data_IF_978964907788
#
_entry.id   IF_978964907788
#
_cell.length_a   1.000
_cell.length_b   1.000
_cell.length_c   1.000
_cell.angle_alpha   90.00
_cell.angle_beta   90.00
_cell.angle_gamma   90.00
#
_symmetry.space_group_name_H-M   'P 1'
#
loop_
_entity.id
_entity.type
_entity.pdbx_description
1 polymer ?
#
# COMPACT_ATOMS: atom_id res chain seq x y z
N UNK A 1 -3.75 13.60 -13.06
CA UNK A 1 -3.30 12.60 -12.07
C UNK A 1 -1.85 12.39 -12.34
N UNK A 2 -1.02 12.42 -11.18
CA UNK A 2 0.50 12.01 -11.39
C UNK A 2 0.31 10.10 -11.44
N UNK A 3 1.18 9.96 -12.22
CA UNK A 3 1.38 8.43 -11.90
C UNK A 3 3.21 7.95 -12.04
N UNK A 4 3.69 7.77 -10.59
CA UNK A 4 4.64 7.67 -9.68
C UNK A 4 5.62 6.29 -10.82
N UNK A 5 4.68 5.40 -10.69
CA UNK A 5 5.02 4.03 -11.46
C UNK A 5 4.07 4.16 -12.74
N UNK A 6 5.12 3.57 -13.14
CA UNK A 6 3.95 2.89 -14.70
C UNK A 6 4.05 1.72 -14.84
N UNK A 7 4.90 0.88 -14.59
CA UNK A 7 5.29 -0.61 -14.46
C UNK A 7 5.68 -1.00 -13.02
N UNK A 8 5.16 -2.33 -12.41
CA UNK A 8 5.58 -2.51 -11.13
C UNK A 8 6.20 -4.43 -11.84
N UNK A 9 7.59 -4.55 -11.52
CA UNK A 9 7.58 -6.50 -11.67
C UNK A 9 8.19 -7.27 -9.99
N UNK A 10 7.72 -8.75 -10.01
CA UNK A 10 8.49 -8.68 -8.52
C UNK A 10 8.90 -10.21 -9.09
N UNK A 11 9.91 -10.68 -8.91
CA UNK A 11 10.53 -12.01 -9.40
C UNK A 11 10.75 -12.45 -7.59
N UNK A 12 10.81 -13.57 -7.90
CA UNK A 12 11.31 -14.84 -6.88
C UNK A 12 11.31 -14.34 -5.38
N UNK A 13 9.80 -13.12 -4.72
CA UNK A 13 9.33 -12.84 -3.53
C UNK A 13 8.48 -13.04 -3.09
N UNK A 14 9.08 -13.56 -1.58
CA UNK A 14 7.93 -14.76 -0.79
C UNK A 14 6.89 -15.99 -1.59
N UNK A 15 5.94 -15.99 -2.05
CA UNK A 15 5.35 -17.07 -2.43
C UNK A 15 5.29 -16.72 -4.18
N UNK A 16 5.61 -15.62 -4.57
CA UNK A 16 5.69 -15.11 -6.00
C UNK A 16 7.20 -15.25 -6.67
N UNK A 17 6.61 -16.00 -7.60
CA UNK A 17 7.50 -16.37 -8.72
C UNK A 17 8.48 -15.37 -9.94
N UNK A 18 6.87 -15.04 -9.98
CA UNK A 18 7.41 -13.57 -11.13
C UNK A 18 5.63 -13.33 -11.73
N UNK A 19 5.78 -11.88 -11.48
CA UNK A 19 4.37 -10.94 -11.18
C UNK A 19 4.76 -9.60 -11.88
N UNK A 20 3.77 -9.33 -13.05
CA UNK A 20 4.10 -7.89 -13.66
C UNK A 20 2.65 -7.00 -13.64
N UNK A 21 2.92 -6.36 -13.30
CA UNK A 21 1.47 -4.63 -12.83
C UNK A 21 2.01 -4.20 -14.17
N UNK A 22 1.14 -3.88 -15.30
CA UNK A 22 1.52 -3.24 -16.35
C UNK A 22 0.53 -1.95 -16.06
N UNK A 23 0.88 -1.21 -16.96
CA UNK A 23 -0.26 0.20 -17.43
C UNK A 23 -0.77 0.61 -15.88
N UNK A 24 0.36 1.14 -14.83
CA UNK A 24 -0.23 1.56 -13.41
C UNK A 24 -1.03 2.61 -13.85
N UNK A 25 -2.63 3.20 -12.78
CA UNK A 25 -2.65 4.32 -13.48
C UNK A 25 -2.83 5.02 -11.73
N UNK A 26 -3.80 6.41 -11.97
CA UNK A 26 -3.85 6.84 -10.42
C UNK A 26 -4.22 5.87 -9.51
N UNK A 27 -5.30 5.39 -9.61
CA UNK A 27 -6.04 4.40 -8.73
C UNK A 27 -5.65 3.18 -9.01
N UNK A 28 -5.74 2.11 -8.28
CA UNK A 28 -4.89 0.78 -8.49
C UNK A 28 -5.25 -0.45 -7.55
N UNK A 29 -6.36 -0.92 -8.56
CA UNK A 29 -7.04 -2.13 -7.49
C UNK A 29 -6.68 -3.82 -7.83
N UNK A 30 -6.07 -4.10 -6.58
CA UNK A 30 -5.42 -5.34 -6.59
C UNK A 30 -6.29 -6.21 -5.77
N UNK A 31 -7.43 -7.13 -7.23
CA UNK A 31 -8.16 -8.32 -6.92
C UNK A 31 -7.87 -9.46 -6.35
N UNK A 32 -8.59 -10.19 -5.99
CA UNK A 32 -8.04 -11.69 -5.74
C UNK A 32 -8.41 -12.53 -4.39
N UNK A 33 -8.75 -13.70 -4.02
CA UNK A 33 -8.74 -14.02 -2.98
C UNK A 33 -8.10 -14.12 -2.31
N UNK A 34 -8.11 -15.04 -0.94
CA UNK A 34 -7.31 -14.83 0.10
C UNK A 34 -6.20 -15.55 -0.43
N UNK A 35 -5.29 -15.22 0.24
CA UNK A 35 -3.53 -15.82 -0.33
C UNK A 35 -3.37 -16.07 -1.77
N UNK A 36 -3.89 -14.95 -2.44
CA UNK A 36 -3.22 -15.09 -3.87
C UNK A 36 -2.03 -14.62 -4.14
N UNK A 37 -1.88 -12.93 -2.73
CA UNK A 37 -0.72 -12.20 -2.99
C UNK A 37 -0.87 -10.77 -2.80
N UNK A 38 -2.12 -10.49 -2.89
CA UNK A 38 -2.07 -9.08 -2.94
C UNK A 38 -1.36 -8.38 -1.54
N UNK A 39 -1.66 -8.64 -0.40
CA UNK A 39 -0.24 -8.22 0.43
C UNK A 39 1.30 -8.49 0.11
N UNK A 40 1.70 -9.39 -0.36
CA UNK A 40 2.57 -9.42 -1.25
C UNK A 40 3.31 -8.43 -2.32
N UNK A 41 2.74 -7.90 -2.68
CA UNK A 41 2.61 -6.98 -4.07
C UNK A 41 2.45 -5.84 -3.30
N UNK A 42 1.43 -5.36 -2.00
CA UNK A 42 2.18 -4.04 -1.49
C UNK A 42 3.51 -4.15 -0.71
N UNK A 43 3.74 -5.03 0.49
CA UNK A 43 4.92 -5.08 1.00
C UNK A 43 6.05 -5.15 0.09
N UNK A 44 6.56 -5.36 -1.64
CA UNK A 44 6.43 -5.52 -2.33
C UNK A 44 7.16 -3.72 -3.25
N UNK A 45 6.15 -3.39 -3.29
CA UNK A 45 6.02 -1.94 -3.43
C UNK A 45 6.34 -1.39 -2.60
N UNK A 46 6.14 -1.30 -1.53
CA UNK A 46 6.61 -0.43 -0.11
C UNK A 46 8.01 -0.69 0.43
N UNK A 47 8.90 -2.37 -0.21
CA UNK A 47 9.83 -2.11 0.12
C UNK A 47 11.15 -1.13 -1.09
N UNK A 48 10.49 -1.11 -1.94
CA UNK A 48 11.62 0.17 -2.61
C UNK A 48 12.08 1.20 -2.62
N UNK A 49 11.42 1.79 -1.67
CA UNK A 49 10.97 3.65 -0.78
C UNK A 49 12.81 3.58 -0.25
N UNK A 50 12.82 2.50 0.54
CA UNK A 50 14.25 2.51 1.28
C UNK A 50 14.72 1.31 0.97
N UNK A 51 15.15 0.81 0.16
CA UNK A 51 16.20 -0.72 -0.49
C UNK A 51 16.75 -1.32 0.45
N UNK A 52 17.86 -0.29 0.85
CA UNK A 52 18.98 -0.40 1.54
C UNK A 52 18.96 -0.57 2.95
N UNK A 53 18.15 -0.56 3.81
CA UNK A 53 17.24 0.46 5.07
C UNK A 53 16.89 -1.38 5.26
N UNK A 54 17.38 -2.44 6.40
CA UNK A 54 17.09 -3.33 7.22
C UNK A 54 15.92 -3.14 7.91
N UNK A 55 15.22 -1.70 8.33
CA UNK A 55 14.17 -1.43 8.67
C UNK A 55 13.02 -1.71 8.33
N UNK A 56 13.05 -1.35 6.79
CA UNK A 56 12.38 -1.93 5.71
C UNK A 56 11.73 -2.87 6.06
N UNK A 57 12.64 -3.67 5.59
CA UNK A 57 12.35 -5.34 5.87
C UNK A 57 11.63 -5.84 6.70
N UNK A 58 12.14 -5.32 8.47
CA UNK A 58 11.44 -5.27 9.22
C UNK A 58 9.77 -5.28 9.62
N UNK A 59 9.56 -4.10 9.04
CA UNK A 59 8.36 -3.60 8.95
C UNK A 59 7.41 -4.87 7.73
N UNK A 60 8.17 -4.92 6.76
CA UNK A 60 7.47 -6.08 6.09
C UNK A 60 7.64 -7.24 6.57
N UNK A 61 8.33 -8.03 6.76
CA UNK A 61 8.08 -8.94 7.64
C UNK A 61 7.73 -9.13 9.20
N UNK A 62 6.89 -8.22 9.56
CA UNK A 62 5.69 -8.00 10.86
C UNK A 62 6.75 -8.75 12.05
N UNK A 63 7.89 -8.38 11.73
CA UNK A 63 9.09 -8.92 12.98
C UNK A 63 8.92 -8.29 14.56
N UNK A 64 7.70 -8.20 14.73
CA UNK A 64 7.55 -7.34 15.86
C UNK A 64 7.29 -8.04 17.38
N UNK A 65 7.21 -9.58 16.93
CA UNK A 65 7.39 -10.16 18.34
C UNK A 65 8.85 -10.18 18.80
N UNK A 66 9.77 -10.70 17.83
CA UNK A 66 11.22 -11.00 18.23
C UNK A 66 12.27 -9.49 18.22
N UNK A 67 12.64 -9.39 19.17
CA UNK A 67 13.54 -7.65 19.25
C UNK A 67 14.44 -7.94 18.54
N UNK A 68 14.70 -9.10 17.17
CA UNK A 68 15.99 -9.60 17.12
C UNK A 68 15.71 -10.26 15.27
N UNK A 69 16.08 -9.28 14.60
CA UNK A 69 16.23 -9.87 13.23
C UNK A 69 17.47 -10.51 12.94
N UNK A 70 17.26 -11.70 12.43
CA UNK A 70 18.29 -12.64 11.99
C UNK A 70 18.53 -12.91 10.60
N UNK A 71 19.15 -13.04 9.88
CA UNK A 71 19.54 -13.75 8.37
C UNK A 71 18.48 -14.75 8.17
N UNK A 72 18.09 -15.42 8.68
CA UNK A 72 16.91 -16.57 9.30
C UNK A 72 15.47 -15.74 8.46
N UNK A 73 15.32 -14.61 8.66
CA UNK A 73 13.97 -13.85 8.79
C UNK A 73 14.16 -13.53 6.87
N UNK A 74 15.22 -13.00 6.81
CA UNK A 74 15.23 -12.96 5.24
C UNK A 74 15.06 -14.29 4.61
N UNK A 75 15.36 -15.10 5.02
CA UNK A 75 15.08 -16.64 3.84
C UNK A 75 13.39 -16.72 3.71
N UNK A 76 12.63 -15.83 4.64
CA UNK A 76 11.39 -15.80 4.03
C UNK A 76 10.71 -15.22 3.42
N UNK A 77 11.69 -14.34 2.81
CA UNK A 77 11.34 -13.49 1.55
C UNK A 77 11.49 -14.26 0.23
N UNK A 78 12.27 -15.48 0.42
CA UNK A 78 12.79 -16.15 -0.91
C UNK A 78 11.78 -17.64 -0.97
N UNK A 79 11.79 -17.38 -2.33
CA UNK A 79 10.46 -18.74 -2.38
C UNK A 79 11.07 -20.42 -1.75
N UNK A 80 10.31 -21.01 -1.54
CA UNK A 80 10.63 -22.36 -0.60
C UNK A 80 10.48 -23.06 -1.87
N UNK A 81 11.74 -24.52 -2.52
CA UNK A 81 12.87 -24.30 -1.57
C UNK A 81 13.76 -23.50 -1.93
N UNK A 82 14.19 -23.27 -0.40
CA UNK A 82 15.79 -22.12 -0.06
C UNK A 82 16.49 -23.10 -0.87
N UNK A 83 17.61 -22.80 -2.35
CA UNK A 83 18.85 -23.01 -2.07
C UNK A 83 19.60 -22.18 -2.50
N UNK A 84 21.15 -22.58 -2.67
CA UNK A 84 22.25 -21.42 -2.96
C UNK A 84 22.23 -20.48 -3.89
N UNK A 85 21.57 -21.04 -5.34
CA UNK A 85 21.13 -20.93 -6.79
C UNK A 85 19.69 -20.20 -6.57
N UNK A 86 19.04 -20.31 -5.52
CA UNK A 86 17.62 -19.80 -5.31
C UNK A 86 17.75 -18.85 -4.38
N UNK A 87 18.78 -17.98 -3.95
CA UNK A 87 19.19 -16.98 -2.99
C UNK A 87 19.08 -15.42 -3.27
N UNK A 88 18.33 -14.65 -4.21
CA UNK A 88 17.85 -13.45 -4.81
C UNK A 88 16.84 -13.59 -5.59
N UNK A 89 15.70 -12.13 -4.73
CA UNK A 89 14.58 -11.37 -5.17
C UNK A 89 14.68 -10.33 -5.64
N UNK A 90 14.21 -9.98 -6.97
CA UNK A 90 13.95 -8.56 -7.24
C UNK A 90 12.81 -8.09 -7.58
N UNK A 91 13.14 -6.50 -7.14
CA UNK A 91 11.84 -5.87 -7.78
C UNK A 91 12.09 -4.99 -9.20
N UNK A 92 11.61 -4.73 -9.98
CA UNK A 92 11.57 -3.51 -11.43
C UNK A 92 10.52 -3.04 -11.50
N UNK A 93 10.58 -1.57 -12.00
CA UNK A 93 9.81 -1.06 -11.72
C UNK A 93 10.24 0.22 -12.72
N UNK A 94 9.25 0.74 -13.58
CA UNK A 94 9.76 2.15 -14.69
C UNK A 94 8.37 3.71 -13.62
N UNK A 95 9.43 4.58 -13.27
CA UNK A 95 9.18 5.44 -12.93
C UNK A 95 8.32 6.69 -13.68
N UNK A 96 7.47 7.70 -13.82
CA UNK A 96 7.07 8.80 -14.61
C UNK A 96 7.54 9.32 -15.43
N UNK A 97 9.29 9.46 -15.53
CA UNK A 97 10.40 9.87 -16.29
C UNK A 97 10.85 8.97 -17.43
N UNK A 98 10.26 7.49 -17.28
CA UNK A 98 10.61 6.63 -18.22
C UNK A 98 12.13 6.03 -18.11
N UNK A 99 12.78 6.12 -16.53
CA UNK A 99 13.65 5.60 -16.18
C UNK A 99 13.47 4.23 -15.37
N UNK A 100 14.30 3.29 -15.82
CA UNK A 100 14.04 1.75 -15.72
C UNK A 100 14.96 1.54 -14.29
N UNK A 101 14.18 1.16 -13.32
CA UNK A 101 14.99 0.53 -11.99
C UNK A 101 14.75 -1.18 -11.80
N UNK A 102 16.04 -1.44 -11.12
CA UNK A 102 15.91 -2.88 -10.50
C UNK A 102 16.86 -3.15 -9.78
N UNK A 103 16.09 -3.61 -8.71
CA UNK A 103 16.28 -3.72 -7.21
C UNK A 103 16.64 -5.23 -7.29
N UNK A 104 17.95 -5.59 -6.53
CA UNK A 104 18.41 -6.85 -6.62
C UNK A 104 18.85 -7.63 -5.13
N UNK A 105 18.16 -8.27 -4.02
CA UNK A 105 18.39 -8.29 -3.11
C UNK A 105 18.87 -9.97 -2.91
N UNK A 106 20.31 -10.08 -2.16
CA UNK A 106 20.91 -11.65 -2.17
C UNK A 106 20.88 -11.41 -1.69
N UNK A 107 20.76 -12.80 -0.68
CA UNK A 107 21.31 -13.61 0.47
C UNK A 107 23.09 -14.26 -0.22
N UNK A 108 24.17 -13.66 0.92
CA UNK A 108 25.46 -14.13 0.62
C UNK A 108 25.63 -14.68 1.64
N UNK A 109 26.17 -16.09 1.41
CA UNK A 109 26.42 -16.91 2.25
C UNK A 109 28.23 -17.09 1.72
N UNK A 110 29.29 -16.78 3.04
CA UNK A 110 30.71 -16.83 2.45
C UNK A 110 31.02 -18.24 2.99
N UNK A 111 31.93 -18.80 2.34
CA UNK A 111 32.15 -20.22 3.06
C UNK A 111 32.44 -20.05 4.78
N UNK A 112 32.30 -21.32 5.49
CA UNK A 112 32.67 -21.87 7.02
C UNK A 112 31.80 -21.11 7.85
N UNK A 113 30.30 -19.83 7.22
CA UNK A 113 29.78 -19.71 8.14
C UNK A 113 30.54 -18.39 9.21
N UNK A 114 31.20 -17.73 8.41
CA UNK A 114 31.71 -16.57 9.22
C UNK A 114 31.26 -14.94 8.67
N UNK A 115 30.97 -14.90 7.28
CA UNK A 115 30.19 -13.80 6.90
C UNK A 115 28.87 -13.79 6.14
N UNK A 116 28.21 -13.93 7.01
CA UNK A 116 26.26 -14.03 6.52
C UNK A 116 25.74 -13.03 6.18
N UNK A 117 25.48 -12.42 4.81
CA UNK A 117 25.07 -10.93 4.49
C UNK A 117 23.83 -10.59 3.28
N UNK A 118 23.32 -9.97 3.61
CA UNK A 118 22.32 -8.89 2.69
C UNK A 118 23.05 -8.37 1.69
N UNK A 119 23.13 -8.39 0.28
CA UNK A 119 23.62 -7.44 -0.93
C UNK A 119 22.54 -6.96 -1.25
N UNK A 120 22.28 -5.70 -1.42
CA UNK A 120 21.68 -4.88 -2.08
C UNK A 120 22.29 -4.22 -3.21
N UNK A 121 21.32 -4.49 -4.69
CA UNK A 121 22.40 -3.99 -5.34
C UNK A 121 21.40 -3.31 -6.35
N UNK A 122 21.60 -1.80 -6.85
CA UNK A 122 20.24 -1.16 -7.36
C UNK A 122 20.77 -0.66 -8.50
N UNK A 123 20.14 -0.86 -9.65
CA UNK A 123 20.74 -0.52 -11.04
C UNK A 123 19.71 0.76 -11.53
N UNK A 124 19.89 1.74 -12.29
CA UNK A 124 19.31 2.63 -13.57
C UNK A 124 19.56 2.45 -14.77
N UNK A 125 18.56 2.03 -15.24
CA UNK A 125 18.66 2.02 -17.18
C UNK A 125 19.72 1.12 -17.25
N UNK A 126 19.86 0.03 -16.52
CA UNK A 126 20.69 -1.55 -16.60
C UNK A 126 22.59 -1.01 -15.98
N UNK A 127 22.62 0.48 -15.43
CA UNK A 127 23.56 0.63 -14.95
C UNK A 127 23.29 0.46 -13.34
N UNK A 128 24.59 -0.05 -12.57
CA UNK A 128 24.83 -0.08 -11.85
C UNK A 128 25.01 0.95 -10.58
N UNK A 129 23.94 1.63 -10.04
CA UNK A 129 24.27 2.96 -9.17
C UNK A 129 24.46 2.60 -7.81
N UNK A 130 24.07 1.65 -7.37
CA UNK A 130 24.34 1.62 -6.03
C UNK A 130 24.47 0.39 -5.68
N UNK A 131 25.72 -0.22 -4.52
CA UNK A 131 25.52 -1.20 -3.70
C UNK A 131 25.66 -1.39 -2.34
N UNK A 132 25.16 -2.37 -1.63
CA UNK A 132 25.33 -2.10 -0.26
C UNK A 132 25.17 -3.47 0.36
N UNK A 133 26.27 -4.17 1.13
CA UNK A 133 26.28 -5.20 1.60
C UNK A 133 26.08 -4.62 3.44
N UNK A 134 25.07 -5.34 3.70
CA UNK A 134 24.58 -5.83 5.15
C UNK A 134 24.80 -6.67 6.13
N UNK A 135 26.61 -6.59 6.91
CA UNK A 135 26.98 -7.79 7.17
C UNK A 135 26.47 -7.69 8.61
N UNK A 136 26.29 -6.75 9.39
CA UNK A 136 25.66 -6.80 10.87
C UNK A 136 24.38 -7.18 11.25
N UNK A 137 24.64 -8.63 11.15
CA UNK A 137 23.17 -9.82 11.93
C UNK A 137 23.77 -10.22 13.07
N UNK A 138 23.29 -10.56 14.11
CA UNK A 138 21.73 -10.02 14.31
C UNK A 138 21.20 -8.31 14.49
N UNK A 139 20.36 -7.59 14.09
CA UNK A 139 19.79 -6.72 14.40
C UNK A 139 18.92 -6.58 15.86
N UNK A 140 19.41 -5.93 16.72
CA UNK A 140 18.20 -6.17 18.07
C UNK A 140 18.01 -4.83 18.07
N UNK A 141 16.08 -4.60 17.91
CA UNK A 141 15.09 -4.00 18.11
C UNK A 141 14.99 -3.68 19.35
N UNK A 142 15.07 -2.76 20.16
CA UNK A 142 14.55 -2.29 21.41
C UNK A 142 13.45 -1.79 21.98
N UNK A 143 13.06 -1.34 20.95
CA UNK A 143 11.62 -1.23 20.91
C UNK A 143 10.92 -0.51 19.93
N UNK A 144 10.14 -0.40 19.47
CA UNK A 144 9.13 0.03 18.12
C UNK A 144 9.54 1.40 17.92
N UNK A 145 9.33 2.09 19.18
CA UNK A 145 9.96 3.70 18.90
C UNK A 145 11.16 4.01 19.05
N UNK A 146 12.30 3.20 19.01
CA UNK A 146 13.72 2.97 19.26
C UNK A 146 13.96 2.85 17.50
N UNK A 147 13.58 2.11 16.89
CA UNK A 147 13.66 2.08 15.04
C UNK A 147 13.56 3.41 14.47
N UNK A 148 13.14 4.57 15.02
CA UNK A 148 13.43 5.94 14.23
C UNK A 148 14.97 6.88 14.79
N UNK A 149 15.81 6.31 15.53
CA UNK A 149 16.55 6.44 16.57
C UNK A 149 17.98 6.40 16.59
N UNK A 150 18.13 5.16 15.61
CA UNK A 150 19.27 4.88 14.86
C UNK A 150 19.44 5.17 13.35
N UNK A 151 20.20 6.51 13.19
CA UNK A 151 21.29 6.96 12.32
C UNK A 151 22.17 6.23 12.15
N UNK A 152 21.84 5.02 11.32
CA UNK A 152 23.14 4.69 10.60
C UNK A 152 23.58 5.67 10.00
N UNK A 153 24.68 5.93 10.08
CA UNK A 153 25.58 6.91 9.31
C UNK A 153 26.02 6.38 8.08
N UNK A 154 24.96 5.99 7.28
CA UNK A 154 24.95 5.82 5.79
C UNK A 154 23.70 6.73 5.09
N UNK A 155 24.72 7.38 3.65
CA UNK A 155 23.60 8.33 3.26
C UNK A 155 22.39 7.66 2.88
N UNK A 156 21.12 7.77 3.46
CA UNK A 156 19.97 6.91 2.55
C UNK A 156 19.39 7.41 1.10
N UNK A 157 19.55 6.01 -0.02
CA UNK A 157 19.26 5.95 -0.97
C UNK A 157 18.12 6.47 -1.62
N UNK A 158 17.76 7.83 -2.03
CA UNK A 158 16.73 8.02 -2.23
C UNK A 158 16.15 7.69 -3.77
N UNK A 159 15.35 6.33 -3.86
CA UNK A 159 15.46 6.21 -5.65
C UNK A 159 14.22 7.00 -5.70
N UNK A 160 13.27 7.67 -5.51
CA UNK A 160 12.69 8.45 -6.20
C UNK A 160 12.50 9.94 -5.05
N UNK A 161 11.93 11.14 -5.60
CA UNK A 161 12.05 12.18 -5.25
C UNK A 161 9.91 12.15 -4.47
N UNK A 162 9.47 10.79 -4.47
CA UNK A 162 8.21 10.90 -3.84
C UNK A 162 8.35 9.61 -3.01
N UNK A 163 7.09 9.84 -1.62
CA UNK A 163 7.47 8.91 -0.69
C UNK A 163 6.36 7.58 -0.80
N UNK A 164 6.55 6.50 -0.39
CA UNK A 164 5.54 5.38 -0.70
C UNK A 164 5.00 5.18 1.19
N UNK A 165 3.93 5.55 1.23
CA UNK A 165 3.06 5.47 2.11
C UNK A 165 2.22 3.92 2.67
N UNK A 166 2.89 3.41 3.50
CA UNK A 166 2.36 2.37 4.25
C UNK A 166 2.90 1.53 5.44
N UNK A 167 1.48 1.78 6.18
CA UNK A 167 0.68 1.57 7.48
C UNK A 167 1.76 2.69 8.14
N UNK A 168 1.88 3.54 7.76
CA UNK A 168 2.10 5.01 8.80
C UNK A 168 1.57 5.37 9.83
N UNK A 169 1.76 6.19 10.71
CA UNK A 169 1.35 6.47 12.11
C UNK A 169 0.57 7.83 11.53
N UNK A 170 -0.60 7.72 11.47
CA UNK A 170 -1.19 9.26 11.15
C UNK A 170 -1.84 10.07 12.05
N UNK A 171 -2.01 11.28 11.81
CA UNK A 171 -2.84 12.54 12.79
C UNK A 171 -3.85 12.57 12.00
N UNK A 172 -5.03 11.94 12.74
CA UNK A 172 -6.70 11.84 11.99
C UNK A 172 -7.43 13.05 12.12
N UNK A 173 -6.62 14.05 13.56
CA UNK A 173 -7.21 15.38 13.50
C UNK A 173 -6.91 16.14 11.91
N UNK A 174 -6.08 15.95 11.66
CA UNK A 174 -5.78 16.93 10.25
C UNK A 174 -6.86 16.68 9.38
N UNK A 175 -7.68 15.57 8.87
CA UNK A 175 -8.42 15.48 7.87
C UNK A 175 -9.77 17.10 8.09
N UNK A 176 -9.93 17.10 9.75
CA UNK A 176 -11.06 18.14 9.50
C UNK A 176 -10.48 20.11 9.31
N UNK A 177 -9.45 19.82 9.04
CA UNK A 177 -8.78 21.32 8.28
C UNK A 177 -8.91 21.08 6.76
N UNK A 178 -9.52 19.90 6.11
CA UNK A 178 -9.63 19.85 5.19
C UNK A 178 -11.94 20.08 4.80
N UNK A 179 -11.90 21.27 4.31
CA UNK A 179 -13.67 21.51 4.37
C UNK A 179 -14.36 20.57 4.01
N UNK A 180 -13.96 20.34 2.12
CA UNK A 180 -14.53 19.23 2.23
C UNK A 180 -14.82 17.79 2.03
N UNK A 181 -13.35 17.14 3.13
CA UNK A 181 -13.58 16.20 3.68
C UNK A 181 -14.53 16.63 5.11
N UNK A 182 -14.57 17.73 5.73
CA UNK A 182 -15.56 17.81 7.04
C UNK A 182 -16.91 17.47 6.22
N UNK A 183 -17.33 17.94 5.41
CA UNK A 183 -18.88 17.80 5.02
C UNK A 183 -19.03 17.09 4.69
N UNK A 184 -18.33 16.13 3.94
CA UNK A 184 -18.34 14.44 3.97
C UNK A 184 -18.28 13.56 4.87
N UNK A 185 -17.87 13.61 5.78
CA UNK A 185 -17.84 13.27 6.76
C UNK A 185 -19.51 13.76 7.81
N UNK A 186 -19.86 15.23 7.89
CA UNK A 186 -21.03 15.54 8.35
C UNK A 186 -21.92 14.32 7.56
N UNK A 187 -22.18 14.67 6.43
CA UNK A 187 -22.89 14.11 6.00
C UNK A 187 -23.24 12.61 5.51
N UNK A 188 -22.42 11.94 5.87
CA UNK A 188 -22.30 10.60 6.46
C UNK A 188 -22.78 10.23 7.99
N UNK A 189 -22.36 11.22 9.10
CA UNK A 189 -22.75 11.20 10.33
C UNK A 189 -24.63 11.08 10.20
N UNK A 190 -24.73 12.75 9.56
CA UNK A 190 -26.29 12.57 9.51
C UNK A 190 -27.05 11.95 8.71
N UNK A 191 -26.61 11.45 8.05
CA UNK A 191 -27.81 10.09 7.36
C UNK A 191 -27.84 9.09 8.71
N UNK A 192 -27.25 8.70 9.90
CA UNK A 192 -27.24 7.52 10.78
C UNK A 192 -28.49 8.50 11.50
N UNK A 193 -27.94 9.57 12.06
CA UNK A 193 -28.59 10.61 13.22
C UNK A 193 -28.49 12.05 12.43
N UNK A 194 -29.92 11.92 12.13
CA UNK A 194 -30.06 14.05 12.14
C UNK A 194 -29.42 14.76 13.11
N UNK A 195 -29.88 14.18 14.15
CA UNK A 195 -29.57 15.06 15.25
C UNK A 195 -27.92 15.26 15.36
N UNK A 196 -26.81 15.21 14.27
CA UNK A 196 -25.60 15.55 14.57
C UNK A 196 -25.44 16.58 14.14
N UNK A 197 -25.00 17.50 14.70
CA UNK A 197 -24.99 19.07 14.30
C UNK A 197 -23.20 19.30 13.98
N UNK A 198 -22.25 18.93 13.97
CA UNK A 198 -20.92 19.10 14.20
C UNK A 198 -19.83 17.62 14.34
N UNK A 199 -18.81 18.03 13.51
CA UNK A 199 -17.60 17.58 13.88
C UNK A 199 -16.58 18.26 13.95
N UNK A 200 -15.77 18.22 15.28
CA UNK A 200 -14.51 19.30 15.13
C UNK A 200 -13.58 18.62 16.45
N UNK A 201 -12.28 19.50 16.14
CA UNK A 201 -11.21 18.92 16.88
C UNK A 201 -10.95 19.65 18.60
N UNK A 202 -10.88 18.64 19.50
CA UNK A 202 -10.90 19.34 20.96
C UNK A 202 -9.67 19.57 20.62
N UNK A 203 -9.58 20.52 22.35
CA UNK A 203 -8.43 21.31 22.31
C UNK A 203 -7.09 20.56 22.93
N UNK A 204 -7.56 18.73 23.24
CA UNK A 204 -7.05 17.68 23.42
C UNK A 204 -7.01 16.66 22.16
N UNK A 205 -6.68 17.40 21.00
CA UNK A 205 -6.43 17.01 19.91
C UNK A 205 -7.25 15.72 19.36
N UNK A 206 -8.29 15.42 20.18
CA UNK A 206 -9.51 14.11 19.74
C UNK A 206 -10.45 15.01 19.00
N UNK A 207 -10.80 14.13 17.66
CA UNK A 207 -12.15 13.97 17.08
C UNK A 207 -13.38 14.01 17.71
N UNK A 208 -14.21 14.94 17.97
CA UNK A 208 -15.50 15.14 18.37
C UNK A 208 -16.64 15.33 17.44
N UNK A 209 -17.82 14.39 18.37
CA UNK A 209 -18.95 14.85 17.32
C UNK A 209 -20.32 15.76 17.90
N UNK A 210 -20.74 17.00 17.75
CA UNK A 210 -21.46 17.22 18.56
C UNK A 210 -23.18 17.05 18.29
N UNK A 211 -23.99 16.21 18.79
CA UNK A 211 -25.31 16.39 18.64
C UNK A 211 -26.60 17.67 19.34
N UNK A 212 -27.21 17.57 18.90
CA UNK A 212 -28.76 18.45 19.96
C UNK A 212 -28.68 17.93 21.25
N UNK A 213 -28.05 16.81 21.84
CA UNK A 213 -27.89 16.33 23.42
C UNK A 213 -26.90 16.01 24.14
N UNK A 214 -25.72 15.74 22.94
CA UNK A 214 -24.36 15.51 23.56
C UNK A 214 -23.26 15.50 23.00
N UNK A 215 -22.11 15.50 23.56
CA UNK A 215 -20.96 15.70 22.50
C UNK A 215 -20.07 14.35 22.71
N UNK A 216 -19.52 13.85 21.96
CA UNK A 216 -19.06 12.03 22.68
C UNK A 216 -17.72 12.43 21.45
N UNK A 217 -16.53 11.44 22.19
CA UNK A 217 -15.42 11.28 20.91
C UNK A 217 -15.81 10.33 19.73
N UNK A 218 -14.87 10.53 18.98
CA UNK A 218 -15.49 9.83 17.36
C UNK A 218 -15.13 7.86 17.87
N UNK A 219 -14.02 7.51 18.47
CA UNK A 219 -14.14 6.37 19.33
C UNK A 219 -15.41 5.78 19.54
N UNK A 220 -16.13 6.44 20.19
CA UNK A 220 -17.47 5.97 20.02
C UNK A 220 -18.42 5.44 19.26
N UNK A 221 -17.86 6.09 17.94
CA UNK A 221 -18.26 5.88 16.66
C UNK A 221 -18.20 4.31 16.15
N UNK A 222 -18.82 3.60 15.17
CA UNK A 222 -18.32 2.37 14.51
C UNK A 222 -17.29 2.11 14.26
N UNK A 223 -16.47 0.69 13.37
CA UNK A 223 -15.31 1.21 12.68
C UNK A 223 -15.53 0.97 11.47
N UNK A 224 -16.84 1.36 10.95
CA UNK A 224 -16.94 2.06 9.04
C UNK A 224 -16.60 3.54 9.65
N UNK A 225 -17.54 4.34 10.32
CA UNK A 225 -16.79 5.66 10.21
C UNK A 225 -15.66 6.12 10.42
N UNK A 226 -14.55 5.63 11.39
CA UNK A 226 -13.31 5.28 11.93
C UNK A 226 -12.58 5.12 10.50
N UNK A 227 -12.67 4.25 9.92
CA UNK A 227 -12.24 3.73 8.69
C UNK A 227 -12.53 4.81 7.63
N UNK A 228 -13.03 5.38 7.55
CA UNK A 228 -13.56 6.22 6.39
C UNK A 228 -12.78 7.30 6.71
N UNK A 229 -12.35 8.13 8.05
CA UNK A 229 -11.69 8.93 8.40
C UNK A 229 -10.25 8.84 8.54
N UNK A 230 -9.76 7.45 8.58
CA UNK A 230 -8.39 6.75 8.46
C UNK A 230 -8.05 6.69 6.89
N UNK A 231 -9.00 6.51 6.45
CA UNK A 231 -8.74 6.80 4.99
C UNK A 231 -8.43 7.65 4.05
N UNK A 232 -9.09 8.70 4.59
CA UNK A 232 -9.16 10.26 4.11
C UNK A 232 -7.30 11.18 4.65
N UNK A 233 -7.26 11.04 6.05
CA UNK A 233 -6.21 10.79 6.49
C UNK A 233 -4.53 10.22 6.04
N UNK A 234 -5.18 9.31 5.72
CA UNK A 234 -3.79 8.63 5.03
C UNK A 234 -3.97 9.25 3.37
N UNK A 235 -4.58 9.89 2.72
CA UNK A 235 -4.26 9.85 1.48
C UNK A 235 -3.81 11.53 1.43
N UNK A 236 -4.47 12.10 2.69
CA UNK A 236 -3.73 13.74 2.82
C UNK A 236 -2.52 13.44 3.23
N UNK A 237 -1.99 12.56 3.80
CA UNK A 237 -0.33 12.70 4.46
C UNK A 237 0.38 11.67 3.19
N UNK A 238 -0.44 11.48 2.46
CA UNK A 238 0.36 10.59 0.97
C UNK A 238 0.19 11.86 -0.13
N UNK A 239 0.10 13.07 0.40
CA UNK A 239 0.07 14.23 -0.39
C UNK A 239 1.49 14.52 -1.15
N UNK A 240 1.48 14.32 -2.61
CA UNK A 240 2.67 14.00 -3.95
C UNK A 240 3.10 12.53 -3.42
N UNK A 241 2.80 11.28 -3.14
CA UNK A 241 3.52 10.13 -3.48
C UNK A 241 2.28 8.79 -3.58
N UNK A 242 2.73 7.97 -2.93
CA UNK A 242 1.67 6.58 -3.01
C UNK A 242 1.51 6.10 -1.65
N UNK A 243 0.24 5.62 -1.77
CA UNK A 243 -0.28 5.27 -0.73
C UNK A 243 -0.47 3.81 -1.43
N UNK A 244 -0.55 3.09 -0.49
CA UNK A 244 -0.78 1.68 -0.29
C UNK A 244 -2.07 1.39 0.93
N UNK A 245 -2.80 1.15 0.10
CA UNK A 245 -3.65 0.87 1.58
C UNK A 245 -4.55 -0.60 0.93
N UNK A 246 -4.30 -1.69 2.30
CA UNK A 246 -5.14 -3.53 2.37
C UNK A 246 -6.26 -3.54 2.74
N UNK A 247 -7.10 -3.96 2.39
CA UNK A 247 -8.44 -4.65 2.59
C UNK A 247 -9.53 -3.35 3.29
N UNK A 248 -9.64 -2.05 2.48
CA UNK A 248 -9.97 -1.15 3.06
C UNK A 248 -11.05 -0.71 3.42
N UNK A 249 -11.86 -1.57 2.51
CA UNK A 249 -13.70 -1.50 2.48
C UNK A 249 -14.03 -2.07 3.42
N UNK A 250 -13.11 -3.26 4.47
CA UNK A 250 -13.70 -4.24 5.00
C UNK A 250 -15.00 -4.13 5.94
N UNK A 251 -14.70 -2.76 6.45
CA UNK A 251 -16.06 -2.32 7.59
C UNK A 251 -17.03 -1.16 6.99
N UNK A 252 -17.06 -1.24 5.89
CA UNK A 252 -17.99 0.11 5.29
C UNK A 252 -18.90 -1.07 4.45
N UNK A 253 -20.07 -0.30 4.69
CA UNK A 253 -21.65 -0.98 4.61
C UNK A 253 -21.49 -0.31 2.68
N UNK A 254 -22.69 -1.09 2.12
CA UNK A 254 -22.62 -0.15 0.46
C UNK A 254 -22.81 1.23 0.57
N UNK A 255 -23.56 1.55 1.45
CA UNK A 255 -24.57 2.68 1.26
C UNK A 255 -22.79 3.79 1.50
N UNK A 256 -22.09 3.36 2.31
CA UNK A 256 -20.98 4.03 2.55
C UNK A 256 -19.88 4.26 1.40
N UNK A 257 -19.99 2.80 0.97
CA UNK A 257 -19.17 3.07 0.01
C UNK A 257 -19.55 3.89 -1.31
N UNK A 258 -20.84 4.01 -1.59
CA UNK A 258 -21.14 4.81 -2.36
C UNK A 258 -21.16 6.69 -2.19
N UNK A 259 -20.54 6.50 -1.17
CA UNK A 259 -19.91 8.12 -1.02
C UNK A 259 -18.82 8.42 -0.93
N UNK A 260 -18.21 7.14 -0.14
CA UNK A 260 -16.92 7.09 -0.31
C UNK A 260 -15.99 7.19 -1.46
N UNK A 261 -16.28 6.12 -2.52
CA UNK A 261 -15.46 5.83 -3.75
C UNK A 261 -15.41 7.29 -4.14
N UNK A 262 -16.34 8.07 -4.71
CA UNK A 262 -16.45 9.00 -6.00
C UNK A 262 -15.55 10.22 -5.21
N UNK A 263 -15.37 9.89 -3.65
CA UNK A 263 -14.71 10.79 -3.03
C UNK A 263 -13.31 10.76 -3.10
N UNK A 264 -12.87 9.71 -2.85
CA UNK A 264 -12.14 9.06 -2.58
C UNK A 264 -10.94 9.50 -3.99
N UNK A 265 -11.42 9.51 -5.04
CA UNK A 265 -10.87 9.84 -6.10
C UNK A 265 -10.56 11.20 -6.40
N UNK A 266 -11.61 11.88 -5.91
CA UNK A 266 -11.28 13.40 -5.91
C UNK A 266 -10.08 14.08 -4.87
N UNK A 267 -10.13 13.57 -3.58
CA UNK A 267 -8.78 12.96 -2.74
C UNK A 267 -7.77 12.86 -3.62
N UNK A 268 -7.79 11.69 -4.31
CA UNK A 268 -6.70 11.26 -5.13
C UNK A 268 -6.03 12.49 -5.65
N UNK A 269 -6.76 13.05 -6.38
CA UNK A 269 -6.50 14.27 -7.27
C UNK A 269 -6.04 15.36 -7.06
N UNK A 270 -6.54 15.78 -6.12
CA UNK A 270 -6.66 17.47 -5.12
C UNK A 270 -5.08 17.32 -4.37
N UNK A 271 -4.62 15.81 -3.98
CA UNK A 271 -3.61 15.51 -3.01
C UNK A 271 -2.31 14.87 -3.94
N UNK A 272 -2.53 14.90 -5.50
CA UNK A 272 -1.61 14.28 -6.40
C UNK A 272 -0.90 13.34 -5.85
N UNK A 273 -2.16 11.85 -5.38
CA UNK A 273 -1.50 10.86 -4.95
C UNK A 273 -1.92 9.54 -5.42
N UNK A 274 -0.49 8.71 -6.20
CA UNK A 274 -0.89 7.05 -6.87
C UNK A 274 -1.52 6.20 -5.87
N UNK A 275 -2.53 5.62 -5.95
CA UNK A 275 -2.87 4.98 -4.80
C UNK A 275 -3.38 3.55 -5.13
N UNK A 276 -2.93 2.68 -4.40
CA UNK A 276 -3.37 1.45 -4.13
C UNK A 276 -3.93 0.58 -3.33
N UNK A 277 -4.99 -0.12 -4.00
CA UNK A 277 -6.17 -0.30 -2.75
C UNK A 277 -6.33 -2.13 -3.33
N UNK A 278 -6.14 -2.95 -2.02
CA UNK A 278 -6.43 -4.28 -2.33
C UNK A 278 -8.30 -4.70 -1.54
N UNK A 279 -8.60 -5.26 -2.61
CA UNK A 279 -10.03 -5.65 -2.11
C UNK A 279 -10.51 -7.02 -2.50
N UNK A 280 -11.25 -8.05 -1.71
CA UNK A 280 -12.12 -8.91 -2.25
C UNK A 280 -13.82 -8.86 -2.68
N UNK A 281 -13.98 -7.26 -2.58
CA UNK A 281 -15.66 -7.37 -2.47
C UNK A 281 -15.89 -6.54 -3.98
N UNK A 282 -16.54 -7.44 -3.90
CA UNK A 282 -16.96 -6.94 -5.81
C UNK A 282 -18.23 -6.16 -5.94
N UNK A 283 -19.01 -5.53 -4.87
CA UNK A 283 -20.09 -4.48 -4.48
C UNK A 283 -18.61 -3.16 -4.52
N UNK A 284 -17.72 -2.90 -4.44
CA UNK A 284 -16.76 -1.87 -4.36
C UNK A 284 -16.53 -1.62 -5.84
N UNK A 285 -16.33 -2.97 -6.45
CA UNK A 285 -15.68 -2.39 -8.42
C UNK A 285 -17.40 -2.23 -8.64
N UNK A 286 -18.50 -2.67 -8.66
CA UNK A 286 -19.62 -2.30 -9.04
C UNK A 286 -19.87 -0.85 -9.20
N UNK A 287 -19.42 -0.07 -7.83
CA UNK A 287 -19.54 1.06 -7.64
C UNK A 287 -18.65 2.26 -8.11
N UNK A 288 -17.13 1.47 -8.48
CA UNK A 288 -16.61 2.32 -8.49
C UNK A 288 -16.46 2.33 -10.24
N UNK A 289 -16.66 1.02 -10.80
CA UNK A 289 -16.65 0.91 -12.15
C UNK A 289 -18.36 1.28 -13.27
N UNK A 290 -19.05 2.13 -12.29
CA UNK A 290 -20.05 2.52 -12.97
C UNK A 290 -19.55 3.86 -13.76
N UNK A 291 -20.48 4.07 -15.14
CA UNK A 291 -19.69 4.79 -15.70
C UNK A 291 -21.01 6.34 -15.54
N UNK A 292 -21.51 6.37 -14.80
CA UNK A 292 -21.74 7.89 -14.14
C UNK A 292 -20.71 8.32 -13.36
N UNK A 293 -19.60 7.92 -12.63
CA UNK A 293 -18.81 8.34 -11.95
C UNK A 293 -17.45 8.75 -12.91
N UNK A 294 -17.33 8.78 -14.07
CA UNK A 294 -16.79 9.55 -14.97
C UNK A 294 -15.07 9.44 -14.92
N UNK A 295 -14.80 8.42 -14.46
CA UNK A 295 -13.04 8.09 -14.23
C UNK A 295 -12.93 7.13 -14.45
N UNK A 296 -13.28 6.34 -15.55
CA UNK A 296 -12.54 4.91 -15.58
C UNK A 296 -11.81 4.87 -16.06
N UNK A 297 -11.18 5.70 -17.21
CA UNK A 297 -9.44 5.86 -17.36
C UNK A 297 -8.48 6.21 -16.37
N UNK A 298 -8.55 6.62 -15.35
CA UNK A 298 -7.57 6.78 -14.10
C UNK A 298 -7.59 5.52 -13.07
N UNK A 299 -8.06 4.49 -13.91
CA UNK A 299 -8.41 3.15 -12.59
C UNK A 299 -7.57 2.25 -13.45
N UNK A 300 -6.94 1.04 -13.21
CA UNK A 300 -6.60 0.06 -13.40
C UNK A 300 -6.49 -1.22 -12.51
N UNK A 301 -6.63 -1.95 -12.85
CA UNK A 301 -7.18 -3.25 -11.96
C UNK A 301 -6.62 -4.56 -12.05
N UNK A 302 -6.13 -5.20 -11.50
CA UNK A 302 -5.23 -6.02 -11.19
C UNK A 302 -5.85 -7.71 -10.20
N UNK A 303 -6.51 -8.53 -11.36
CA UNK A 303 -6.85 -9.75 -10.54
C UNK A 303 -5.86 -11.11 -10.57
N UNK A 304 -5.83 -10.90 -9.10
CA UNK A 304 -4.23 -11.73 -8.73
C UNK A 304 -5.50 -13.20 -8.62
N UNK A 305 -4.82 -14.64 -9.14
CA UNK A 305 -4.97 -15.82 -9.32
C UNK A 305 -4.19 -16.76 -9.19
N UNK A 306 -4.00 -17.71 -8.17
CA UNK A 306 -2.80 -18.84 -7.88
C UNK A 306 -3.53 -20.22 -8.24
N UNK A 307 -2.78 -21.13 -9.45
CA UNK A 307 -2.97 -22.23 -9.78
C UNK A 307 -1.46 -22.75 -9.73
N UNK A 308 -1.95 -24.03 -9.51
CA UNK A 308 -0.12 -24.96 -9.71
C UNK A 308 0.71 -24.43 -8.83
N UNK A 309 0.69 -23.32 -7.90
CA UNK A 309 1.65 -22.72 -7.48
C UNK A 309 2.44 -21.57 -8.47
N UNK A 310 1.59 -21.52 -9.46
CA UNK A 310 1.62 -20.28 -10.05
C UNK A 310 1.17 -19.01 -9.94
N UNK A 311 1.67 -17.64 -9.52
CA UNK A 311 1.01 -16.71 -9.77
C UNK A 311 0.62 -15.83 -11.14
N UNK A 312 -0.85 -15.83 -11.49
CA UNK A 312 -1.40 -15.15 -12.60
C UNK A 312 -2.05 -13.83 -11.95
N UNK A 313 -1.95 -12.70 -13.41
CA UNK A 313 -2.35 -11.25 -12.79
C UNK A 313 -3.18 -11.08 -14.34
N UNK A 314 -4.73 -11.13 -14.49
CA UNK A 314 -5.00 -10.17 -15.10
C UNK A 314 -4.95 -8.78 -15.22
N UNK A 315 -4.61 -7.66 -16.52
CA UNK A 315 -4.64 -6.76 -15.40
C UNK A 315 -6.19 -6.18 -16.46
N UNK A 316 -6.69 -5.07 -16.29
CA UNK A 316 -7.95 -4.16 -17.18
C UNK A 316 -7.67 -2.78 -17.09
N UNK A 317 -8.11 -2.21 -17.61
CA UNK A 317 -8.27 -0.63 -17.68
C UNK A 317 -9.43 -0.49 -16.79
N UNK A 318 -10.37 0.71 -16.35
CA UNK A 318 -11.97 0.45 -16.01
C UNK A 318 -12.49 1.15 -16.80
N UNK A 319 -12.15 1.17 -18.08
CA UNK A 319 -13.34 0.75 -19.44
C UNK A 319 -12.93 -0.53 -19.96
N UNK A 320 -12.51 -1.21 -19.85
CA UNK A 320 -12.49 -2.56 -20.07
C UNK A 320 -13.36 -3.56 -19.22
N UNK A 321 -12.93 -2.95 -17.62
CA UNK A 321 -13.79 -3.71 -16.76
C UNK A 321 -14.97 -3.58 -16.43
N UNK A 322 -15.31 -1.90 -16.89
CA UNK A 322 -16.71 -1.80 -16.95
C UNK A 322 -17.71 -2.41 -17.66
N UNK A 323 -16.66 -2.67 -19.15
CA UNK A 323 -17.74 -3.19 -20.23
C UNK A 323 -17.60 -5.00 -20.01
N UNK A 324 -16.60 -5.46 -19.05
CA UNK A 324 -16.33 -6.82 -18.67
C UNK A 324 -17.80 -6.77 -18.34
N UNK A 325 -18.28 -6.01 -17.20
CA UNK A 325 -18.96 -6.04 -15.94
C UNK A 325 -20.74 -6.12 -16.75
N UNK A 326 -20.57 -5.31 -17.61
CA UNK A 326 -22.10 -4.49 -17.74
C UNK A 326 -22.61 -5.99 -19.59
N UNK A 327 -21.55 -6.20 -19.99
CA UNK A 327 -22.18 -7.21 -21.40
C UNK A 327 -21.77 -8.16 -20.64
N UNK A 328 -21.02 -8.73 -19.90
CA UNK A 328 -20.59 -10.00 -20.10
C UNK A 328 -21.73 -10.76 -18.55
N UNK A 329 -21.68 -9.82 -17.81
CA UNK A 329 -21.98 -9.84 -15.96
C UNK A 329 -20.86 -10.69 -15.43
N UNK A 330 -19.75 -10.27 -15.77
CA UNK A 330 -18.34 -11.01 -15.47
C UNK A 330 -17.91 -11.03 -14.23
N UNK A 331 -18.09 -11.57 -12.76
CA UNK A 331 -17.55 -12.02 -12.15
C UNK A 331 -15.45 -11.32 -12.02
N UNK A 332 -15.31 -10.05 -11.45
CA UNK A 332 -14.03 -9.36 -12.00
C UNK A 332 -12.98 -10.11 -10.90
N UNK A 333 -13.27 -10.54 -9.68
CA UNK A 333 -12.77 -11.99 -8.88
C UNK A 333 -12.84 -13.40 -9.57
N UNK A 334 -13.37 -13.68 -10.93
CA UNK A 334 -13.14 -15.18 -11.42
C UNK A 334 -12.72 -14.93 -12.67
#
# INVERSE_FOLDING_TARGET
MSVYFKNFEIENFKGIQKLSLRNLASINFILGDNNTGKTTIMEAISAIQYPTEIENYCKILRCLFDNKVTLRHFKEFLPYPFSPTNNTFTYSFINDFDDKFKIVVSLMFKNFGKDEGVLVQIYKNENLEHEVFLEKFPVYMTSVQSLFKYHLIKPKYYLNEFDIHYNDEINHSLVLNDLDIKNVLLSILQRNDEGVEDIYISKSDNIMIKTSRTRMNINCMGNGFISIIDTFARIMNAKNGVLLLENWDYSLSYENKKIVLPFIKKLVEKYNVQLFLSTYDQETMEILLDKETGYLEDISIYTLRKHDNKNYVRCLNGVEASADIEVFNLNLLY
#
